data_IF_686025564133
#
_entry.id   IF_686025564133
#
_cell.length_a   1.000
_cell.length_b   1.000
_cell.length_c   1.000
_cell.angle_alpha   90.00
_cell.angle_beta   90.00
_cell.angle_gamma   90.00
#
_symmetry.space_group_name_H-M   'P 1'
#
loop_
_entity.id
_entity.type
_entity.pdbx_description
1 polymer ?
#
# COMPACT_ATOMS: atom_id res chain seq x y z
N UNK A 1 76.31 9.63 -4.05
CA UNK A 1 75.13 9.43 -3.69
C UNK A 1 74.15 8.48 -4.40
N UNK A 2 74.30 7.57 -3.41
CA UNK A 2 73.68 5.86 -3.41
C UNK A 2 73.37 5.62 -2.06
N UNK A 3 72.41 5.76 -1.95
CA UNK A 3 71.59 4.71 -0.45
C UNK A 3 71.58 3.66 -0.22
N UNK A 4 72.22 2.62 0.53
CA UNK A 4 71.99 1.23 0.87
C UNK A 4 71.34 1.37 1.60
N UNK A 5 70.39 -0.12 1.74
CA UNK A 5 69.62 -0.99 3.04
C UNK A 5 68.90 -0.21 3.99
N UNK A 6 67.62 -0.71 4.03
CA UNK A 6 67.44 -1.82 5.07
C UNK A 6 65.95 -2.68 5.64
N UNK A 7 66.47 -3.80 4.89
CA UNK A 7 65.12 -5.15 5.46
C UNK A 7 65.26 -5.42 6.45
N UNK A 8 64.75 -6.00 7.70
CA UNK A 8 64.58 -6.67 8.58
C UNK A 8 65.38 -5.94 10.09
N UNK A 9 64.72 -5.27 11.01
CA UNK A 9 65.18 -5.22 12.23
C UNK A 9 63.67 -5.42 13.23
N UNK A 10 63.39 -6.57 13.56
CA UNK A 10 62.80 -7.13 15.08
C UNK A 10 61.38 -6.87 15.23
N UNK A 11 60.93 -8.19 15.62
CA UNK A 11 59.76 -8.90 16.02
C UNK A 11 59.68 -7.96 17.73
N UNK A 12 58.23 -7.25 18.24
CA UNK A 12 57.80 -7.92 19.60
C UNK A 12 57.03 -6.88 20.11
N UNK A 13 55.53 -7.12 19.88
CA UNK A 13 54.75 -5.91 20.21
C UNK A 13 52.81 -6.77 19.80
N UNK A 14 53.10 -8.02 20.61
CA UNK A 14 51.76 -8.39 21.29
C UNK A 14 51.21 -7.40 21.86
N UNK A 15 50.33 -7.06 21.22
CA UNK A 15 48.68 -5.98 21.70
C UNK A 15 47.20 -6.72 21.10
N UNK A 16 46.46 -7.67 21.50
CA UNK A 16 45.58 -7.75 20.93
C UNK A 16 44.05 -6.67 20.72
N UNK A 17 44.42 -6.31 19.75
CA UNK A 17 43.23 -5.35 19.21
C UNK A 17 42.00 -6.15 19.37
N UNK A 18 41.47 -6.00 20.82
CA UNK A 18 40.24 -6.83 20.66
C UNK A 18 39.21 -6.13 19.64
N UNK A 19 39.35 -6.28 18.60
CA UNK A 19 38.23 -6.31 17.32
C UNK A 19 36.75 -6.73 17.97
N UNK A 20 35.94 -6.07 19.17
CA UNK A 20 35.09 -5.98 19.04
C UNK A 20 33.86 -6.32 17.86
N UNK A 21 33.81 -7.21 17.94
CA UNK A 21 33.13 -7.55 16.38
C UNK A 21 31.49 -7.25 17.22
N UNK A 22 30.91 -5.86 17.01
CA UNK A 22 29.49 -5.84 17.30
C UNK A 22 29.11 -6.41 16.29
N UNK A 23 28.72 -8.03 16.73
CA UNK A 23 27.59 -9.02 16.45
C UNK A 23 26.10 -8.43 16.96
N UNK A 24 25.60 -8.06 15.69
CA UNK A 24 24.57 -7.34 15.93
C UNK A 24 24.07 -8.10 16.08
N UNK A 25 23.20 -7.62 17.67
CA UNK A 25 22.18 -8.37 18.61
C UNK A 25 20.78 -8.29 18.22
N UNK A 26 20.30 -9.19 17.58
CA UNK A 26 19.08 -9.45 16.87
C UNK A 26 18.39 -8.36 17.83
N UNK A 27 18.39 -8.35 19.06
CA UNK A 27 17.45 -7.13 20.18
C UNK A 27 18.15 -5.98 19.79
N UNK A 28 18.94 -5.39 19.73
CA UNK A 28 19.40 -4.46 19.20
C UNK A 28 18.50 -3.96 18.09
N UNK A 29 19.30 -4.50 17.19
CA UNK A 29 18.59 -4.56 15.82
C UNK A 29 16.78 -3.84 15.61
N UNK A 30 16.12 -4.76 16.76
CA UNK A 30 14.61 -4.92 16.94
C UNK A 30 14.45 -3.51 17.58
N UNK A 31 15.50 -3.34 18.90
CA UNK A 31 14.80 -1.65 19.37
C UNK A 31 15.47 -0.91 18.33
N UNK A 32 16.09 -0.61 17.75
CA UNK A 32 16.77 0.32 16.68
C UNK A 32 15.68 0.47 15.61
N UNK A 33 15.20 -0.17 15.14
CA UNK A 33 14.56 -0.57 13.80
C UNK A 33 13.14 0.61 13.89
N UNK A 34 12.80 -0.03 15.56
CA UNK A 34 11.48 -0.02 15.91
C UNK A 34 11.51 1.62 16.25
N UNK A 35 12.98 2.01 16.99
CA UNK A 35 13.09 3.74 17.17
C UNK A 35 12.64 4.43 16.29
N UNK A 36 13.11 4.13 14.86
CA UNK A 36 13.21 5.02 13.85
C UNK A 36 11.93 5.53 12.95
N UNK A 37 11.17 4.37 13.16
CA UNK A 37 9.47 4.05 12.79
C UNK A 37 8.08 4.86 13.66
N UNK A 38 8.83 4.56 14.94
CA UNK A 38 8.24 5.58 15.98
C UNK A 38 8.50 7.01 16.05
N UNK A 39 9.54 7.36 15.76
CA UNK A 39 9.92 8.95 15.65
C UNK A 39 9.16 9.75 14.17
N UNK A 40 9.44 9.05 13.18
CA UNK A 40 8.56 9.14 11.82
C UNK A 40 6.86 9.13 12.22
N UNK A 41 6.51 7.88 12.43
CA UNK A 41 4.99 7.91 13.01
C UNK A 41 4.41 7.08 14.12
N UNK A 42 4.35 8.04 15.14
CA UNK A 42 4.44 7.64 16.20
C UNK A 42 2.60 7.04 16.89
N UNK A 43 2.24 6.78 15.54
CA UNK A 43 0.81 6.70 15.36
C UNK A 43 0.36 5.08 15.60
N UNK A 44 1.23 4.60 14.38
CA UNK A 44 1.25 3.11 14.49
C UNK A 44 1.79 1.86 16.07
N UNK A 45 2.48 3.49 17.21
CA UNK A 45 3.03 2.65 18.16
C UNK A 45 1.74 3.09 19.26
N UNK A 46 0.57 3.16 18.86
CA UNK A 46 -0.32 3.54 19.65
C UNK A 46 -0.97 2.32 20.08
N UNK A 47 -1.31 2.01 21.18
CA UNK A 47 -2.38 1.13 21.97
C UNK A 47 -3.76 1.23 21.62
N UNK A 48 -4.07 -0.54 20.46
CA UNK A 48 -5.50 0.03 20.34
C UNK A 48 -6.17 -1.00 21.17
N UNK A 49 -7.89 -0.50 21.05
CA UNK A 49 -8.66 -1.48 21.42
C UNK A 49 -8.51 -2.98 21.54
N UNK A 50 -8.43 -3.76 22.72
CA UNK A 50 -8.33 -4.42 23.10
C UNK A 50 -9.86 -5.55 22.29
N UNK A 51 -10.22 -6.17 21.07
CA UNK A 51 -10.76 -6.73 21.19
C UNK A 51 -11.82 -7.61 22.17
N UNK A 52 -13.50 -7.17 22.40
CA UNK A 52 -14.16 -7.73 23.26
C UNK A 52 -13.87 -9.70 22.87
N UNK A 53 -14.07 -10.32 23.77
CA UNK A 53 -13.69 -12.05 24.15
C UNK A 53 -14.40 -12.24 22.87
N UNK A 54 -16.12 -11.89 22.91
CA UNK A 54 -17.03 -12.60 22.03
C UNK A 54 -17.60 -11.35 21.20
N UNK A 55 -17.95 -11.99 19.92
CA UNK A 55 -18.29 -10.38 18.86
C UNK A 55 -19.15 -11.61 18.52
N UNK A 56 -20.66 -10.91 18.38
CA UNK A 56 -21.65 -11.51 17.52
C UNK A 56 -21.29 -11.63 16.29
N UNK A 57 -21.03 -10.32 15.27
CA UNK A 57 -20.24 -10.07 13.96
C UNK A 57 -18.67 -9.82 13.98
N UNK A 58 -18.09 -10.95 13.14
CA UNK A 58 -16.53 -10.21 13.30
C UNK A 58 -16.20 -10.45 11.75
N UNK A 59 -15.69 -9.15 11.47
CA UNK A 59 -15.14 -8.81 9.83
C UNK A 59 -14.13 -8.82 9.86
N UNK A 60 -13.36 -9.88 9.41
CA UNK A 60 -11.63 -10.15 9.00
C UNK A 60 -11.40 -9.54 7.93
N UNK A 61 -10.34 -8.83 7.63
CA UNK A 61 -10.06 -7.68 6.94
C UNK A 61 -11.00 -6.17 6.82
N UNK A 62 -9.95 -5.45 6.18
CA UNK A 62 -10.95 -4.16 6.30
C UNK A 62 -10.53 -3.73 4.92
N UNK A 63 -10.02 -4.32 3.47
CA UNK A 63 -10.24 -4.06 2.29
C UNK A 63 -11.60 -3.69 2.16
N UNK A 64 -11.92 -3.11 0.95
CA UNK A 64 -13.00 -3.06 0.27
C UNK A 64 -14.70 -3.87 0.89
N UNK A 65 -14.11 -5.17 0.78
CA UNK A 65 -15.40 -5.73 0.88
C UNK A 65 -15.76 -5.77 2.72
N UNK A 66 -14.47 -5.63 3.75
CA UNK A 66 -14.78 -5.49 4.94
C UNK A 66 -15.10 -4.82 5.03
N UNK A 67 -14.82 -3.37 4.74
CA UNK A 67 -14.92 -2.11 4.95
C UNK A 67 -16.75 -2.06 4.47
N UNK A 68 -17.35 -2.29 3.59
CA UNK A 68 -18.57 -2.58 3.04
C UNK A 68 -19.76 -3.18 4.15
N UNK A 69 -19.23 -4.54 4.10
CA UNK A 69 -19.88 -5.16 5.55
C UNK A 69 -19.94 -4.62 6.67
N UNK A 70 -18.67 -4.35 7.21
CA UNK A 70 -18.89 -3.60 8.44
C UNK A 70 -19.70 -2.49 8.62
N UNK A 71 -19.62 -1.48 7.85
CA UNK A 71 -20.55 0.03 7.43
C UNK A 71 -21.61 -0.64 7.48
N UNK A 72 -22.09 -1.75 6.54
CA UNK A 72 -23.49 -2.35 6.56
C UNK A 72 -24.63 -2.31 7.93
N UNK A 73 -23.15 -3.52 8.48
CA UNK A 73 -24.13 -4.18 9.69
C UNK A 73 -24.43 -3.27 10.76
N UNK A 74 -23.28 -2.02 10.48
CA UNK A 74 -22.99 -1.36 11.65
C UNK A 74 -24.23 -0.26 11.58
N UNK A 75 -24.92 -0.21 10.18
CA UNK A 75 -26.05 0.71 9.97
C UNK A 75 -27.23 0.33 10.18
N UNK A 76 -27.40 -0.95 10.20
CA UNK A 76 -27.98 -1.47 10.66
C UNK A 76 -28.64 -2.15 12.03
N UNK A 77 -28.05 -1.49 12.91
CA UNK A 77 -27.52 -1.29 14.49
C UNK A 77 -26.76 -2.43 15.20
N UNK A 78 -25.88 -3.21 14.60
CA UNK A 78 -25.34 -4.13 14.79
C UNK A 78 -23.80 -4.55 15.06
N UNK A 79 -23.55 -4.46 16.52
CA UNK A 79 -21.81 -4.64 17.22
C UNK A 79 -20.88 -5.68 15.91
N UNK A 80 -19.64 -5.06 15.58
CA UNK A 80 -19.26 -5.64 14.41
C UNK A 80 -17.45 -5.14 14.98
N UNK A 81 -16.88 -6.39 15.14
CA UNK A 81 -15.22 -6.88 15.83
C UNK A 81 -14.88 -6.50 14.22
N UNK A 82 -14.59 -5.79 13.88
CA UNK A 82 -13.35 -5.62 12.54
C UNK A 82 -11.89 -6.23 13.10
N UNK A 83 -11.36 -7.25 12.24
CA UNK A 83 -10.42 -7.84 12.50
C UNK A 83 -8.95 -7.61 11.20
N UNK A 84 -8.21 -6.01 11.56
CA UNK A 84 -7.04 -6.43 10.71
C UNK A 84 -5.44 -6.78 10.81
N UNK A 85 -5.17 -7.48 10.10
CA UNK A 85 -3.63 -7.34 10.24
C UNK A 85 -2.85 -5.94 9.96
N UNK A 86 -1.99 -5.74 11.37
CA UNK A 86 -1.32 -4.71 11.09
C UNK A 86 -1.82 -3.31 11.13
N UNK A 87 -1.12 -2.15 11.10
CA UNK A 87 -1.13 -0.88 11.67
C UNK A 87 -2.94 -0.49 11.01
N UNK A 88 -3.21 1.11 11.33
CA UNK A 88 -4.20 1.95 10.80
C UNK A 88 -2.83 2.60 10.39
N UNK A 89 -2.42 3.16 9.40
CA UNK A 89 -1.56 4.44 9.34
C UNK A 89 -2.78 5.80 9.36
N UNK A 90 -1.68 6.52 9.88
CA UNK A 90 -2.14 7.68 9.68
C UNK A 90 -2.60 8.83 8.52
N UNK A 91 -3.75 9.70 8.15
CA UNK A 91 -3.18 10.44 7.14
C UNK A 91 -2.65 11.70 7.48
N UNK A 92 -1.74 12.68 6.78
CA UNK A 92 -1.08 14.07 6.84
C UNK A 92 -0.86 14.59 5.79
N UNK A 93 -0.99 15.86 5.71
CA UNK A 93 -0.87 16.45 4.60
C UNK A 93 0.77 17.23 4.49
N UNK A 94 1.03 17.11 5.79
CA UNK A 94 2.42 18.00 6.17
C UNK A 94 3.58 16.98 6.20
N UNK A 95 3.54 15.61 6.57
CA UNK A 95 3.88 14.50 7.03
C UNK A 95 4.42 13.26 5.73
N UNK A 96 5.37 12.89 5.36
CA UNK A 96 5.23 11.91 4.41
C UNK A 96 5.48 10.40 5.54
N UNK A 97 4.15 10.10 5.17
CA UNK A 97 3.85 8.92 6.22
C UNK A 97 4.14 7.59 5.58
N UNK A 98 3.42 7.34 4.12
CA UNK A 98 4.09 6.35 3.08
C UNK A 98 5.80 6.52 2.93
N UNK A 99 6.40 5.53 2.62
CA UNK A 99 7.55 5.49 1.96
C UNK A 99 7.47 6.14 0.83
N UNK A 100 8.42 6.85 0.10
CA UNK A 100 8.69 6.74 -1.33
C UNK A 100 9.03 5.43 -2.57
N UNK A 101 8.37 5.56 -3.76
CA UNK A 101 8.16 4.72 -4.76
C UNK A 101 9.68 4.06 -4.75
N UNK A 102 10.71 5.24 -5.13
CA UNK A 102 12.15 5.05 -5.70
C UNK A 102 12.93 4.41 -5.08
N UNK A 103 13.12 5.38 -3.36
CA UNK A 103 13.85 5.13 -2.34
C UNK A 103 12.74 4.26 -1.23
N UNK A 104 12.79 3.01 -0.92
CA UNK A 104 11.94 1.99 -0.35
C UNK A 104 12.70 2.32 1.04
N UNK A 105 11.49 2.50 2.11
CA UNK A 105 12.42 1.91 3.47
C UNK A 105 11.16 0.88 3.79
N UNK A 106 11.19 0.61 5.30
CA UNK A 106 10.47 -0.50 5.96
C UNK A 106 9.01 -0.09 5.96
N UNK A 107 8.13 0.95 5.35
CA UNK A 107 6.93 1.44 5.43
C UNK A 107 6.36 1.40 4.33
N UNK A 108 7.10 0.49 3.27
CA UNK A 108 6.60 0.13 2.13
C UNK A 108 6.23 -1.19 2.25
N UNK A 109 7.08 -2.51 2.37
CA UNK A 109 7.04 -3.58 2.07
C UNK A 109 6.51 -4.67 3.35
N UNK A 110 5.80 -5.27 3.54
CA UNK A 110 5.28 -6.34 4.93
C UNK A 110 6.53 -7.15 4.65
N UNK A 111 7.26 -6.80 5.73
CA UNK A 111 8.76 -7.29 6.58
C UNK A 111 9.73 -8.09 5.45
N UNK A 112 9.81 -7.13 4.15
CA UNK A 112 10.86 -7.80 3.59
C UNK A 112 11.89 -6.56 3.68
N UNK A 113 13.40 -7.24 3.56
CA UNK A 113 14.57 -6.54 3.86
C UNK A 113 15.27 -6.47 2.44
N UNK A 114 14.61 -6.81 1.17
CA UNK A 114 15.06 -6.39 -0.28
C UNK A 114 13.77 -6.84 -0.96
N UNK A 115 13.56 -5.92 -2.06
CA UNK A 115 12.50 -6.48 -3.24
C UNK A 115 13.05 -5.87 -4.69
N UNK A 116 12.84 -6.67 -5.72
CA UNK A 116 13.18 -6.59 -6.90
C UNK A 116 11.99 -4.85 -7.69
N UNK A 117 13.25 -4.02 -7.40
CA UNK A 117 12.00 -3.01 -8.12
C UNK A 117 11.72 -3.23 -9.76
N UNK A 118 10.68 -2.25 -9.88
CA UNK A 118 10.35 -2.14 -11.16
C UNK A 118 11.23 -2.12 -12.15
N UNK A 119 12.21 -0.93 -11.88
CA UNK A 119 13.44 -0.76 -13.14
C UNK A 119 14.78 -1.66 -12.74
N UNK A 120 14.13 -3.20 -12.36
CA UNK A 120 15.37 -4.20 -12.50
C UNK A 120 16.17 -4.32 -11.23
N UNK A 121 16.53 -3.17 -10.59
CA UNK A 121 17.84 -3.15 -9.29
C UNK A 121 16.63 -3.75 -7.90
N UNK A 122 17.61 -4.38 -7.29
CA UNK A 122 16.70 -4.50 -6.14
C UNK A 122 17.57 -3.14 -4.79
N UNK A 123 16.29 -3.28 -4.25
CA UNK A 123 16.00 -1.93 -3.44
C UNK A 123 16.16 -3.15 -1.95
N UNK A 124 17.26 -2.39 -0.95
CA UNK A 124 17.24 -3.22 0.46
C UNK A 124 16.59 -1.47 1.33
N UNK A 125 16.01 -2.41 2.55
CA UNK A 125 15.19 -2.03 3.22
C UNK A 125 15.31 -2.55 4.80
N UNK A 126 14.93 -1.87 5.70
CA UNK A 126 14.55 -2.29 7.10
C UNK A 126 13.25 -3.36 6.98
N UNK A 127 13.32 -4.65 7.16
CA UNK A 127 12.14 -5.48 7.78
C UNK A 127 11.03 -5.29 8.47
N UNK A 128 9.81 -4.32 8.13
CA UNK A 128 8.96 -3.35 9.09
C UNK A 128 7.79 -4.23 8.21
N UNK A 129 6.53 -3.94 9.41
CA UNK A 129 5.59 -3.92 8.71
C UNK A 129 5.02 -2.88 7.74
N UNK A 130 5.36 -2.90 6.65
CA UNK A 130 4.84 -1.65 5.45
C UNK A 130 3.27 -1.92 5.02
N UNK A 131 2.94 -1.41 3.89
CA UNK A 131 1.79 -0.84 3.81
C UNK A 131 1.42 -2.30 2.41
N UNK A 132 2.65 -2.90 1.88
CA UNK A 132 2.76 -3.55 0.70
C UNK A 132 3.36 -5.13 1.08
N UNK A 133 2.19 -6.46 0.96
CA UNK A 133 2.73 -7.63 0.70
C UNK A 133 2.72 -7.96 -0.63
N UNK A 134 4.00 -8.33 -1.01
CA UNK A 134 4.37 -8.77 -1.76
C UNK A 134 4.81 -10.57 -1.64
N UNK A 135 3.75 -11.39 -1.72
CA UNK A 135 3.92 -12.52 -1.40
C UNK A 135 4.72 -13.13 -2.90
N UNK A 136 5.40 -13.94 -2.55
CA UNK A 136 5.98 -14.61 -3.87
C UNK A 136 5.38 -16.04 -4.05
N UNK A 137 4.76 -17.03 -4.70
CA UNK A 137 5.13 -17.98 -5.42
C UNK A 137 6.06 -18.82 -6.23
N UNK A 138 6.17 -19.48 -7.01
CA UNK A 138 6.50 -20.09 -7.46
C UNK A 138 6.84 -19.13 -8.94
N UNK A 139 5.48 -19.22 -9.63
CA UNK A 139 5.66 -18.14 -10.95
C UNK A 139 4.70 -17.20 -10.87
N UNK A 140 4.24 -16.84 -9.81
CA UNK A 140 3.54 -15.46 -9.70
C UNK A 140 3.75 -14.59 -8.30
N UNK A 141 3.95 -13.35 -8.35
CA UNK A 141 4.02 -12.59 -6.92
C UNK A 141 2.62 -11.93 -7.08
N UNK A 142 2.15 -11.84 -5.65
CA UNK A 142 0.74 -11.58 -5.49
C UNK A 142 0.98 -10.12 -4.34
N UNK A 143 0.65 -8.96 -5.23
CA UNK A 143 0.82 -7.60 -4.08
C UNK A 143 -0.88 -7.12 -3.23
N UNK A 144 -0.86 -7.20 -2.40
CA UNK A 144 -1.63 -6.88 -1.04
C UNK A 144 -1.73 -6.17 -0.41
N UNK A 145 -2.58 -5.34 0.24
CA UNK A 145 -2.61 -4.40 1.17
C UNK A 145 -2.60 -5.19 2.37
N UNK A 146 -1.41 -4.59 3.93
CA UNK A 146 -1.59 -5.12 4.90
C UNK A 146 -1.93 -4.06 5.70
N UNK A 147 -2.76 -3.48 5.98
CA UNK A 147 -2.84 -2.67 6.88
C UNK A 147 -4.54 -2.07 7.09
N UNK A 148 -4.99 -1.36 7.97
CA UNK A 148 -6.23 -0.81 8.04
C UNK A 148 -6.89 0.21 6.56
N UNK A 149 -7.67 -0.37 5.87
CA UNK A 149 -8.16 -0.19 4.32
C UNK A 149 -7.74 -0.96 3.57
N UNK A 150 -6.56 -2.03 3.49
CA UNK A 150 -6.33 -3.26 2.64
C UNK A 150 -5.54 -2.69 1.32
N UNK A 151 -6.20 -2.79 0.42
CA UNK A 151 -5.88 -2.69 -1.09
C UNK A 151 -6.05 -1.13 -1.39
N UNK A 152 -6.55 -0.63 -0.61
CA UNK A 152 -7.45 0.62 -0.71
C UNK A 152 -6.32 1.66 -0.58
N UNK A 153 -5.23 1.38 0.16
CA UNK A 153 -3.93 2.21 0.40
C UNK A 153 -2.88 2.07 -0.54
N UNK A 154 -2.88 1.29 -1.40
CA UNK A 154 -1.86 1.01 -2.53
C UNK A 154 -2.30 0.94 -3.81
N UNK A 155 -4.03 1.03 -4.27
CA UNK A 155 -4.33 0.86 -5.85
C UNK A 155 -4.39 2.39 -5.89
N UNK A 156 -3.73 1.98 -7.74
CA UNK A 156 -3.97 3.04 -8.72
C UNK A 156 -5.08 4.30 -7.90
N UNK A 157 -6.31 4.03 -7.70
CA UNK A 157 -7.24 4.82 -7.56
C UNK A 157 -8.37 4.62 -8.90
N UNK A 158 -8.34 3.99 -9.76
CA UNK A 158 -8.62 3.63 -11.26
C UNK A 158 -9.93 2.18 -10.47
N UNK A 159 -11.16 2.81 -11.02
CA UNK A 159 -12.63 2.28 -11.05
C UNK A 159 -13.06 1.94 -12.22
N UNK A 160 -13.34 0.90 -12.59
CA UNK A 160 -13.89 0.44 -14.22
C UNK A 160 -15.54 -0.38 -13.39
N UNK A 161 -16.45 0.08 -14.44
CA UNK A 161 -17.79 -0.40 -14.08
C UNK A 161 -17.44 -1.73 -15.01
N UNK A 162 -17.75 -3.06 -14.93
CA UNK A 162 -17.77 -3.92 -15.58
C UNK A 162 -18.68 -4.09 -17.22
N UNK A 163 -18.15 -4.40 -18.39
CA UNK A 163 -19.22 -4.49 -19.47
C UNK A 163 -20.33 -5.73 -19.14
N UNK A 164 -21.55 -5.62 -19.75
CA UNK A 164 -22.52 -6.93 -19.32
C UNK A 164 -22.12 -8.21 -19.99
N UNK A 165 -21.59 -7.89 -21.21
CA UNK A 165 -20.57 -9.25 -22.13
C UNK A 165 -19.97 -9.74 -20.74
N UNK A 166 -18.88 -9.30 -20.30
CA UNK A 166 -18.13 -10.04 -19.65
C UNK A 166 -18.46 -10.31 -18.24
N UNK A 167 -19.38 -9.64 -17.78
CA UNK A 167 -20.23 -9.67 -16.76
C UNK A 167 -21.08 -11.29 -16.65
N UNK A 168 -21.94 -11.22 -17.14
CA UNK A 168 -22.72 -12.37 -18.00
C UNK A 168 -21.87 -13.58 -18.19
N UNK A 169 -20.48 -13.58 -18.38
CA UNK A 169 -20.05 -14.42 -18.86
C UNK A 169 -19.44 -15.00 -17.47
N UNK A 170 -19.15 -14.38 -16.77
CA UNK A 170 -18.31 -14.72 -15.55
C UNK A 170 -19.24 -15.45 -14.37
N UNK A 171 -20.35 -14.62 -14.05
CA UNK A 171 -21.48 -14.58 -12.85
C UNK A 171 -22.48 -15.75 -13.55
N UNK A 172 -22.58 -15.99 -14.82
CA UNK A 172 -23.60 -16.93 -15.33
C UNK A 172 -24.92 -17.14 -15.06
N UNK A 173 -25.50 -15.58 -14.46
CA UNK A 173 -26.86 -15.67 -13.94
C UNK A 173 -26.55 -16.10 -12.62
N UNK A 174 -25.86 -15.92 -12.05
CA UNK A 174 -25.99 -15.80 -10.55
C UNK A 174 -25.93 -14.53 -9.66
N UNK A 175 -25.63 -13.54 -10.42
CA UNK A 175 -25.97 -11.94 -9.61
C UNK A 175 -26.41 -11.68 -11.19
N UNK A 176 -27.71 -10.30 -10.63
CA UNK A 176 -28.11 -9.32 -11.88
C UNK A 176 -27.21 -8.24 -11.92
N UNK A 177 -26.87 -8.12 -13.05
CA UNK A 177 -26.48 -7.19 -14.07
C UNK A 177 -27.37 -5.67 -14.01
N UNK A 178 -28.77 -6.17 -13.96
CA UNK A 178 -29.24 -4.90 -14.08
C UNK A 178 -29.76 -4.37 -13.11
N UNK A 179 -29.40 -4.92 -11.88
CA UNK A 179 -29.88 -4.76 -9.82
C UNK A 179 -28.39 -3.95 -9.70
N UNK A 180 -27.52 -4.39 -10.16
CA UNK A 180 -25.96 -3.73 -10.09
C UNK A 180 -25.95 -2.85 -10.40
N UNK A 181 -25.91 -2.36 -12.28
CA UNK A 181 -25.91 -1.50 -12.71
C UNK A 181 -27.08 -0.23 -12.32
N UNK A 182 -28.53 -0.68 -12.20
CA UNK A 182 -29.15 0.62 -11.48
C UNK A 182 -28.98 0.90 -10.00
N UNK A 183 -28.49 0.12 -8.86
CA UNK A 183 -28.74 0.31 -7.70
C UNK A 183 -27.10 0.28 -6.86
N UNK A 184 -26.54 -0.71 -6.92
CA UNK A 184 -25.23 -1.04 -6.25
C UNK A 184 -24.17 0.25 -7.25
N UNK A 185 -23.89 -0.09 -8.07
CA UNK A 185 -22.69 0.68 -8.89
C UNK A 185 -22.94 2.29 -8.45
N UNK A 186 -24.21 2.52 -9.05
CA UNK A 186 -24.44 4.35 -8.57
C UNK A 186 -23.87 4.54 -7.18
N UNK A 187 -24.33 3.66 -6.39
CA UNK A 187 -24.38 3.65 -4.76
C UNK A 187 -22.64 3.93 -4.69
N UNK A 188 -21.86 2.89 -4.68
CA UNK A 188 -20.64 3.05 -5.09
C UNK A 188 -19.81 4.20 -5.51
N UNK A 189 -20.47 4.64 -6.62
CA UNK A 189 -19.79 5.62 -7.26
C UNK A 189 -20.07 6.88 -6.47
N UNK A 190 -21.39 7.38 -5.83
CA UNK A 190 -21.30 8.51 -4.41
C UNK A 190 -20.94 8.25 -3.28
N UNK A 191 -20.73 7.16 -2.91
CA UNK A 191 -20.13 6.46 -1.86
C UNK A 191 -18.75 6.75 -1.80
N UNK A 192 -17.61 6.58 -2.71
CA UNK A 192 -16.18 7.05 -3.15
C UNK A 192 -16.16 8.17 -3.90
N UNK A 193 -16.91 8.94 -4.03
CA UNK A 193 -16.95 10.03 -4.68
C UNK A 193 -16.13 9.86 -6.22
N UNK A 194 -16.85 8.87 -6.74
CA UNK A 194 -15.80 8.55 -7.80
C UNK A 194 -15.82 10.08 -9.07
N UNK A 195 -14.65 10.44 -9.87
CA UNK A 195 -15.10 11.50 -10.89
C UNK A 195 -14.41 10.63 -12.44
N UNK A 196 -15.09 11.20 -13.09
CA UNK A 196 -13.75 11.18 -14.35
C UNK A 196 -12.68 12.28 -13.86
N UNK A 197 -11.21 11.46 -14.74
CA UNK A 197 -9.87 12.60 -14.93
C UNK A 197 -10.53 14.00 -15.58
N UNK A 198 -10.58 14.94 -14.82
CA UNK A 198 -9.90 16.47 -14.88
C UNK A 198 -9.56 16.73 -16.82
N UNK A 199 -9.78 17.39 -17.16
CA UNK A 199 -9.26 17.56 -18.71
C UNK A 199 -7.74 18.42 -18.50
N UNK A 200 -7.82 19.27 -18.09
CA UNK A 200 -6.91 19.91 -17.35
C UNK A 200 -5.74 19.83 -16.79
N UNK A 201 -6.09 18.77 -15.39
CA UNK A 201 -5.20 17.45 -14.90
C UNK A 201 -4.43 17.10 -16.37
N UNK A 202 -5.42 16.03 -17.06
CA UNK A 202 -5.10 14.98 -17.77
C UNK A 202 -4.08 15.94 -19.10
N UNK A 203 -4.29 17.91 -19.19
CA UNK A 203 -3.40 18.22 -19.98
C UNK A 203 -2.15 18.51 -19.75
N UNK A 204 -2.35 18.62 -18.68
CA UNK A 204 -0.65 18.87 -17.48
C UNK A 204 0.27 18.31 -17.78
N UNK A 205 1.45 18.58 -17.56
CA UNK A 205 3.30 17.83 -17.64
C UNK A 205 3.06 16.68 -16.98
N UNK A 206 2.93 16.81 -15.93
CA UNK A 206 3.12 14.40 -15.54
C UNK A 206 2.24 13.65 -16.76
N UNK A 207 0.89 13.99 -17.13
CA UNK A 207 0.67 13.37 -17.61
C UNK A 207 1.05 13.39 -19.51
N UNK A 208 1.52 13.70 -19.65
CA UNK A 208 2.37 13.77 -20.90
C UNK A 208 2.96 12.67 -21.57
N UNK A 209 3.14 11.50 -20.45
CA UNK A 209 3.52 10.19 -21.31
C UNK A 209 2.30 9.50 -21.47
N UNK A 210 0.96 9.64 -20.71
CA UNK A 210 -0.31 9.25 -21.32
C UNK A 210 -0.91 9.61 -22.24
N UNK A 211 -0.65 11.19 -23.04
CA UNK A 211 -0.76 11.81 -24.31
C UNK A 211 -0.15 10.79 -25.44
N UNK A 212 1.61 10.95 -25.08
CA UNK A 212 2.27 10.12 -26.37
C UNK A 212 1.64 8.58 -26.27
N UNK A 213 1.42 7.98 -25.59
CA UNK A 213 0.86 6.29 -25.59
C UNK A 213 -0.82 7.03 -26.91
N UNK A 214 -1.44 7.58 -26.29
CA UNK A 214 -2.81 7.76 -27.11
C UNK A 214 -2.36 8.31 -28.45
N UNK A 215 -1.40 8.83 -28.34
CA UNK A 215 -0.87 9.40 -30.07
C UNK A 215 -0.28 8.33 -30.53
N UNK A 216 0.32 6.92 -30.22
CA UNK A 216 0.74 6.24 -30.65
C UNK A 216 -0.57 5.27 -30.71
N UNK A 217 -1.24 4.91 -30.02
CA UNK A 217 -1.90 4.27 -30.10
C UNK A 217 -3.16 4.24 -31.17
N UNK A 218 -3.39 6.00 -31.76
CA UNK A 218 -3.92 6.41 -32.89
C UNK A 218 -3.07 5.85 -34.32
N UNK A 219 -1.71 6.17 -33.89
CA UNK A 219 -1.04 5.83 -35.72
C UNK A 219 -1.47 3.88 -35.42
N UNK A 220 -1.49 3.22 -34.49
CA UNK A 220 -1.44 2.12 -34.73
C UNK A 220 -2.94 1.57 -34.95
N UNK A 221 -4.01 2.30 -35.43
CA UNK A 221 -5.08 1.98 -35.42
C UNK A 221 -6.41 1.84 -34.50
N UNK A 222 -5.65 2.45 -33.05
CA UNK A 222 -6.57 1.91 -31.82
C UNK A 222 -7.44 3.46 -31.96
N UNK A 223 -8.56 3.12 -30.99
CA UNK A 223 -9.04 4.54 -30.57
C UNK A 223 -8.91 4.77 -28.96
N UNK A 224 -8.01 5.52 -28.28
CA UNK A 224 -7.49 5.56 -26.94
C UNK A 224 -9.47 5.77 -26.49
N UNK A 225 -10.16 5.60 -25.62
CA UNK A 225 -11.71 6.01 -24.83
C UNK A 225 -10.88 6.52 -23.23
N UNK A 226 -10.76 7.98 -23.23
CA UNK A 226 -10.79 8.93 -22.22
C UNK A 226 -12.22 8.44 -21.35
N UNK A 227 -11.62 8.89 -19.97
CA UNK A 227 -12.02 8.32 -18.63
C UNK A 227 -13.99 9.14 -18.73
N UNK A 228 -14.33 9.33 -19.69
CA UNK A 228 -15.35 9.94 -19.52
C UNK A 228 -16.63 9.36 -18.85
N UNK A 229 -17.28 7.98 -18.85
CA UNK A 229 -18.30 7.16 -18.75
C UNK A 229 -18.37 6.13 -17.96
N UNK A 230 -17.11 5.11 -18.09
CA UNK A 230 -16.60 4.14 -17.26
C UNK A 230 -15.83 3.41 -16.73
N UNK A 231 -14.23 4.87 -16.93
CA UNK A 231 -13.65 5.04 -15.86
C UNK A 231 -13.44 5.86 -15.37
N UNK A 232 -13.72 5.33 -13.47
CA UNK A 232 -13.57 6.70 -12.68
C UNK A 232 -12.18 6.72 -11.96
N UNK A 233 -12.10 7.95 -11.50
CA UNK A 233 -10.54 8.03 -11.03
C UNK A 233 -11.16 8.63 -9.40
N UNK A 234 -10.96 8.15 -8.64
CA UNK A 234 -10.59 8.88 -7.25
C UNK A 234 -9.38 9.45 -7.21
N UNK A 235 -9.78 11.09 -7.85
CA UNK A 235 -8.18 11.89 -7.77
C UNK A 235 -7.70 12.00 -6.03
N UNK A 236 -6.42 11.43 -5.95
CA UNK A 236 -5.55 10.99 -4.68
C UNK A 236 -5.17 12.66 -4.26
N UNK A 237 -5.88 13.96 -4.72
CA UNK A 237 -5.64 14.86 -4.18
C UNK A 237 -6.23 15.53 -2.58
N UNK A 238 -7.19 14.71 -2.14
CA UNK A 238 -7.99 14.80 -1.25
C UNK A 238 -8.34 12.70 -0.89
N UNK A 239 -7.67 12.67 0.57
CA UNK A 239 -8.34 11.60 1.24
C UNK A 239 -8.23 10.24 0.72
N UNK A 240 -7.20 9.80 1.48
CA UNK A 240 -6.90 7.88 1.81
C UNK A 240 -8.13 7.63 2.31
N UNK A 241 -9.10 6.66 1.90
CA UNK A 241 -10.00 6.08 1.94
C UNK A 241 -10.18 5.62 3.57
N UNK A 242 -10.05 6.48 4.41
CA UNK A 242 -10.30 6.34 5.38
C UNK A 242 -11.34 6.77 5.54
N UNK A 243 -12.42 4.84 5.17
CA UNK A 243 -13.77 4.63 6.08
C UNK A 243 -13.58 5.38 7.72
N UNK A 244 -13.92 6.73 7.83
CA UNK A 244 -13.29 6.92 9.33
C UNK A 244 -14.28 6.03 9.97
N UNK A 245 -12.70 5.07 10.85
CA UNK A 245 -13.42 3.90 11.57
C UNK A 245 -13.28 5.31 13.30
N UNK A 246 -12.86 6.12 12.82
CA UNK A 246 -13.91 6.83 14.21
C UNK A 246 -15.41 7.17 14.06
N UNK A 247 -15.79 7.19 12.50
CA UNK A 247 -17.25 6.98 13.00
C UNK A 247 -17.54 5.63 13.48
N UNK A 248 -16.91 4.87 13.27
CA UNK A 248 -17.30 3.52 14.17
C UNK A 248 -16.87 3.36 15.13
N UNK A 249 -16.21 4.10 15.61
CA UNK A 249 -15.79 3.99 17.15
C UNK A 249 -16.04 5.17 17.79
N UNK A 250 -16.63 5.98 17.00
CA UNK A 250 -17.60 6.77 18.23
C UNK A 250 -19.50 7.00 18.89
N UNK A 251 -19.38 5.64 18.53
CA UNK A 251 -20.71 5.20 19.11
C UNK A 251 -20.20 4.17 20.41
#
# INVERSE_FOLDING_TARGET
MKKISRRHIFLLGSGTIATSSLLSNPAHTFIFKNTKYKLMVPELFYTRPIPPQHSKNVVIGSGFGGAISALRLSQAGEEVTLLERRFQWPNSDTRGIFSDDMTPDGRAFWFKNKVKMIPGHTAYMDSFGGVLDATEYKNITIWRGACVGGGSVIFTGVMIQPERLYFDDIFKGSVDYDEMNSIYYPRVKKMLNLSSMPNDIYTSGPFGHSRVWDDQAKKAGYTPRGHRERFLIKLMIDLTITFSCDLILSF
#
